data_IF_424072129330
#
_entry.id   IF_424072129330
#
_cell.length_a   1.000
_cell.length_b   1.000
_cell.length_c   1.000
_cell.angle_alpha   90.00
_cell.angle_beta   90.00
_cell.angle_gamma   90.00
#
_symmetry.space_group_name_H-M   'P 1'
#
loop_
_entity.id
_entity.type
_entity.pdbx_description
1 polymer ?
#
# COMPACT_ATOMS: atom_id res chain seq x y z
N UNK A 1 -17.08 -6.10 -8.32
CA UNK A 1 -16.75 -4.53 -7.76
C UNK A 1 -16.64 -4.70 -6.13
N UNK A 2 -15.03 -3.97 -6.06
CA UNK A 2 -14.90 -4.05 -4.42
C UNK A 2 -15.78 -3.01 -3.80
N UNK A 3 -16.67 -3.28 -2.70
CA UNK A 3 -17.83 -1.90 -1.72
C UNK A 3 -16.60 -1.50 -0.97
N UNK A 4 -16.14 -0.42 -1.21
CA UNK A 4 -15.40 0.89 -0.34
C UNK A 4 -16.03 1.20 0.57
N UNK A 5 -15.59 0.76 1.88
CA UNK A 5 -16.10 1.48 3.33
C UNK A 5 -16.48 2.61 3.03
N UNK A 6 -17.74 3.17 3.88
CA UNK A 6 -17.88 5.02 4.00
C UNK A 6 -16.89 5.85 3.89
N UNK A 7 -15.88 5.46 4.83
CA UNK A 7 -14.94 5.90 5.51
C UNK A 7 -13.69 5.31 5.55
N UNK A 8 -12.19 6.05 5.37
CA UNK A 8 -11.67 5.41 5.61
C UNK A 8 -10.91 5.19 6.79
N UNK A 9 -10.33 4.59 7.45
CA UNK A 9 -9.89 4.08 8.86
C UNK A 9 -8.67 5.15 8.88
N UNK A 10 -8.75 6.04 10.23
CA UNK A 10 -8.19 6.82 10.15
C UNK A 10 -7.64 6.71 12.44
N UNK A 11 -6.57 6.15 12.61
CA UNK A 11 -6.76 5.68 14.09
C UNK A 11 -6.86 7.28 15.06
N UNK A 12 -7.90 7.08 15.83
CA UNK A 12 -8.14 8.24 16.44
C UNK A 12 -8.85 9.07 16.07
N UNK A 13 -9.48 9.00 14.65
CA UNK A 13 -10.18 10.10 13.84
C UNK A 13 -11.46 9.22 13.49
N UNK A 14 -11.46 8.05 13.21
CA UNK A 14 -12.54 7.13 11.98
C UNK A 14 -12.92 6.28 13.25
N UNK A 15 -14.11 5.84 13.10
CA UNK A 15 -14.28 4.37 13.68
C UNK A 15 -13.65 3.41 12.97
N UNK A 16 -13.08 2.08 13.76
CA UNK A 16 -12.14 1.08 13.53
C UNK A 16 -13.00 0.19 12.63
N UNK A 17 -12.81 -0.33 11.55
CA UNK A 17 -13.53 -1.76 11.48
C UNK A 17 -13.73 -2.57 12.10
N UNK A 18 -14.47 -3.62 11.99
CA UNK A 18 -15.12 -4.48 12.85
C UNK A 18 -13.65 -5.68 12.88
N UNK A 19 -13.87 -6.05 13.74
CA UNK A 19 -12.44 -7.69 13.35
C UNK A 19 -12.94 -8.33 12.29
N UNK A 20 -12.09 -9.27 11.38
CA UNK A 20 -12.62 -10.04 10.18
C UNK A 20 -12.91 -9.01 9.20
N UNK A 21 -13.13 -7.55 9.34
CA UNK A 21 -14.25 -6.73 7.80
C UNK A 21 -13.57 -7.25 6.75
N UNK A 22 -12.36 -6.93 6.52
CA UNK A 22 -11.23 -7.75 5.45
C UNK A 22 -10.84 -9.09 4.45
N UNK A 23 -11.35 -10.45 5.99
CA UNK A 23 -11.05 -11.23 5.94
C UNK A 23 -11.19 -11.93 4.43
N UNK A 24 -12.20 -11.72 3.75
CA UNK A 24 -12.73 -11.76 2.34
C UNK A 24 -12.13 -11.78 1.46
N UNK A 25 -11.38 -10.65 1.86
CA UNK A 25 -10.37 -10.16 0.67
C UNK A 25 -9.13 -10.88 0.49
N UNK A 26 -8.21 -11.10 1.86
CA UNK A 26 -7.13 -12.14 2.50
C UNK A 26 -7.17 -12.96 1.79
N UNK A 27 -6.99 -13.78 0.39
CA UNK A 27 -7.18 -14.79 -0.45
C UNK A 27 -5.37 -14.28 -1.17
N UNK A 28 -4.76 -15.43 -1.08
CA UNK A 28 -3.25 -15.10 -1.81
C UNK A 28 -3.50 -16.37 -2.81
N UNK A 29 -2.85 -16.15 -3.87
CA UNK A 29 -2.54 -17.22 -5.09
C UNK A 29 -1.29 -17.23 -5.30
N UNK A 30 -1.02 -17.93 -6.54
CA UNK A 30 0.39 -18.48 -6.86
C UNK A 30 -0.27 -18.05 -8.66
N UNK A 31 0.68 -17.29 -9.22
CA UNK A 31 1.39 -16.10 -9.01
C UNK A 31 1.03 -15.36 -8.16
N UNK A 32 1.98 -14.74 -7.18
CA UNK A 32 1.27 -13.71 -6.14
C UNK A 32 0.04 -12.37 -6.90
N UNK A 33 0.82 -11.98 -7.99
CA UNK A 33 0.08 -10.73 -9.16
C UNK A 33 -1.02 -11.12 -8.91
N UNK A 34 -1.81 -12.67 -8.99
CA UNK A 34 -2.93 -12.58 -9.29
C UNK A 34 -3.46 -12.92 -8.34
N UNK A 35 -3.43 -12.56 -6.63
CA UNK A 35 -3.99 -12.61 -5.68
C UNK A 35 -5.02 -11.64 -5.27
N UNK A 36 -6.38 -12.11 -4.89
CA UNK A 36 -7.58 -11.09 -4.44
C UNK A 36 -7.06 -10.33 -3.73
N UNK A 37 -5.88 -10.68 -2.70
CA UNK A 37 -5.56 -9.62 -1.61
C UNK A 37 -4.89 -8.25 -2.49
N UNK A 38 -3.97 -8.70 -3.47
CA UNK A 38 -3.47 -7.34 -4.16
C UNK A 38 -3.62 -7.00 -4.59
N UNK A 39 -4.96 -7.10 -5.50
CA UNK A 39 -5.79 -6.40 -6.00
C UNK A 39 -6.65 -5.18 -5.63
N UNK A 40 -7.10 -5.99 -4.17
CA UNK A 40 -7.92 -4.95 -3.81
C UNK A 40 -6.74 -4.24 -2.79
N UNK A 41 -5.90 -4.53 -2.12
CA UNK A 41 -5.26 -3.61 -1.91
C UNK A 41 -4.30 -2.26 -2.63
N UNK A 42 -5.04 -2.60 -4.00
CA UNK A 42 -4.08 -1.45 -5.19
C UNK A 42 -5.32 -0.76 -5.63
N UNK A 43 -6.64 -1.12 -5.26
CA UNK A 43 -8.28 -0.32 -5.31
C UNK A 43 -8.20 0.56 -3.66
N UNK A 44 -8.26 -0.45 -2.83
CA UNK A 44 -8.16 0.67 -1.67
C UNK A 44 -6.87 1.71 -1.54
N UNK A 45 -5.70 1.75 -1.86
CA UNK A 45 -4.74 2.67 -1.95
C UNK A 45 -4.95 3.26 -3.02
N UNK A 46 -4.94 3.20 -4.42
CA UNK A 46 -5.80 4.17 -5.12
C UNK A 46 -6.73 5.57 -5.01
N UNK A 47 -7.87 4.69 -3.89
CA UNK A 47 -8.76 5.78 -3.01
C UNK A 47 -8.90 6.30 -1.96
N UNK A 48 -6.92 6.00 -1.26
CA UNK A 48 -6.53 6.49 -0.55
C UNK A 48 -7.22 5.92 0.99
N UNK A 49 -7.11 4.81 0.93
CA UNK A 49 -7.73 3.95 1.69
C UNK A 49 -6.64 3.28 2.22
N UNK A 50 -5.48 3.86 2.90
CA UNK A 50 -4.39 3.47 3.24
C UNK A 50 -3.85 2.34 4.15
N UNK A 51 -4.85 2.55 5.32
CA UNK A 51 -4.77 1.32 6.41
C UNK A 51 -5.14 -0.13 6.10
N UNK A 52 -6.53 -0.03 5.25
CA UNK A 52 -7.21 -1.22 4.49
C UNK A 52 -6.23 -1.94 3.36
N UNK A 53 -5.68 -0.78 2.57
CA UNK A 53 -4.56 -1.22 1.99
C UNK A 53 -3.84 -2.17 2.53
N UNK A 54 -2.79 -1.45 3.44
CA UNK A 54 -2.20 -1.92 4.55
C UNK A 54 -2.37 -3.38 4.84
N UNK A 55 -3.71 -3.75 5.13
CA UNK A 55 -4.41 -4.69 6.12
C UNK A 55 -4.48 -5.77 5.09
N UNK A 56 -5.09 -5.43 3.98
CA UNK A 56 -4.94 -6.80 2.95
C UNK A 56 -3.72 -7.14 2.15
N UNK A 57 -2.70 -6.37 2.15
CA UNK A 57 -1.53 -6.72 1.58
C UNK A 57 -0.46 -7.47 2.75
N UNK A 58 -0.73 -7.80 3.99
CA UNK A 58 -0.11 -8.53 4.86
C UNK A 58 0.24 -9.64 4.63
N UNK A 59 -0.68 -10.49 4.20
CA UNK A 59 -1.25 -12.05 4.01
C UNK A 59 -0.22 -11.90 2.55
N UNK A 60 -0.34 -11.35 1.35
CA UNK A 60 0.47 -10.98 0.50
C UNK A 60 1.76 -10.79 0.92
N UNK A 61 2.17 -10.20 1.42
CA UNK A 61 3.68 -10.08 2.01
C UNK A 61 4.52 -11.31 3.02
N UNK A 62 3.75 -11.79 3.58
CA UNK A 62 3.92 -12.82 4.54
C UNK A 62 4.24 -13.88 3.50
N UNK A 63 3.01 -14.21 2.61
CA UNK A 63 3.26 -15.43 1.77
C UNK A 63 4.57 -15.16 0.65
N UNK A 64 4.63 -14.31 0.27
CA UNK A 64 5.90 -13.60 -0.45
C UNK A 64 7.50 -14.54 -0.18
N UNK A 65 8.32 -15.46 -1.08
CA UNK A 65 9.30 -16.49 -0.75
C UNK A 65 10.50 -14.85 -0.19
N UNK A 66 11.17 -15.39 0.82
CA UNK A 66 11.92 -14.46 1.29
C UNK A 66 13.16 -13.91 0.22
N UNK A 67 13.62 -12.69 0.70
CA UNK A 67 14.79 -12.17 -0.55
C UNK A 67 14.00 -12.25 -2.03
N UNK A 68 12.52 -12.35 -2.57
CA UNK A 68 12.37 -12.08 -3.58
C UNK A 68 11.76 -10.28 -3.96
N UNK A 69 11.92 -10.16 -5.11
CA UNK A 69 11.30 -9.02 -5.61
C UNK A 69 10.10 -8.67 -5.69
N UNK A 70 8.93 -9.68 -5.39
CA UNK A 70 7.81 -9.65 -4.58
C UNK A 70 8.01 -8.92 -3.24
N UNK A 71 8.02 -10.20 -2.46
CA UNK A 71 8.23 -9.54 -0.79
C UNK A 71 8.63 -7.92 -0.85
N UNK A 72 9.89 -7.86 -1.58
CA UNK A 72 10.46 -6.52 -1.10
C UNK A 72 9.18 -5.37 -2.12
N UNK A 73 8.69 -5.41 -3.17
CA UNK A 73 7.91 -4.74 -3.61
C UNK A 73 6.36 -4.32 -2.34
N UNK A 74 5.93 -5.46 -2.23
CA UNK A 74 4.91 -5.25 -1.35
C UNK A 74 5.35 -4.61 -0.34
N UNK A 75 6.02 -4.75 0.56
CA UNK A 75 6.60 -4.24 2.03
C UNK A 75 7.00 -2.80 1.46
N UNK A 76 7.15 -2.62 0.28
CA UNK A 76 7.77 -0.97 -0.39
C UNK A 76 6.26 -0.22 -0.54
N UNK A 77 5.32 -0.94 -1.06
CA UNK A 77 4.16 -0.60 -1.28
C UNK A 77 3.32 -0.31 -0.22
N UNK A 78 3.71 -1.10 1.15
CA UNK A 78 3.03 -1.07 2.55
C UNK A 78 3.02 -0.22 3.02
N UNK A 79 4.72 0.53 3.12
CA UNK A 79 5.49 1.75 3.84
C UNK A 79 4.92 2.76 2.91
N UNK A 80 5.26 3.11 1.65
CA UNK A 80 4.08 3.64 1.23
C UNK A 80 3.21 4.27 1.16
N UNK A 81 1.62 3.08 1.41
CA UNK A 81 0.38 3.49 2.26
C UNK A 81 0.58 3.68 3.75
N UNK A 82 1.22 3.66 4.49
CA UNK A 82 1.97 3.75 5.98
C UNK A 82 1.68 5.63 6.12
N UNK A 83 2.79 5.46 4.91
CA UNK A 83 3.24 7.06 4.43
C UNK A 83 1.90 8.10 4.18
N UNK A 84 1.11 7.63 3.17
CA UNK A 84 -0.34 8.05 3.24
C UNK A 84 -1.00 8.24 4.24
N UNK A 85 -1.22 7.11 4.99
CA UNK A 85 -1.66 7.17 5.95
C UNK A 85 -1.49 8.42 6.84
N UNK A 86 -0.30 8.74 7.22
CA UNK A 86 0.14 9.69 8.25
C UNK A 86 0.26 11.32 7.58
N UNK A 87 0.14 11.60 6.35
CA UNK A 87 0.07 12.58 5.63
C UNK A 87 -1.72 12.99 5.99
N UNK A 88 -2.28 11.78 5.67
CA UNK A 88 -3.91 11.85 6.47
C UNK A 88 -4.26 12.60 7.71
N UNK A 89 -3.59 11.82 8.78
CA UNK A 89 -3.44 11.92 9.91
C UNK A 89 -2.78 13.56 10.43
N UNK A 90 -2.17 14.16 9.83
CA UNK A 90 -1.42 15.34 10.08
C UNK A 90 0.06 15.10 10.37
N UNK A 91 0.54 13.70 10.44
CA UNK A 91 1.57 13.64 10.35
C UNK A 91 2.76 13.62 9.87
N UNK A 92 3.23 14.85 9.30
CA UNK A 92 3.97 15.44 8.26
C UNK A 92 5.25 14.37 8.27
N UNK A 93 6.28 14.97 9.54
CA UNK A 93 7.30 14.36 10.18
C UNK A 93 7.57 12.53 9.53
N UNK A 94 6.52 12.13 10.58
CA UNK A 94 6.67 10.72 9.63
C UNK A 94 6.01 9.90 8.51
N UNK A 95 5.52 10.70 7.61
CA UNK A 95 5.10 10.31 6.13
C UNK A 95 6.61 10.70 5.74
N UNK A 96 7.25 11.44 5.50
CA UNK A 96 8.51 11.81 5.06
C UNK A 96 9.34 10.58 5.89
N UNK A 97 9.77 9.97 6.04
CA UNK A 97 10.68 9.24 6.72
C UNK A 97 10.19 7.85 5.97
N UNK A 98 8.32 7.50 6.56
CA UNK A 98 8.17 6.19 5.76
C UNK A 98 8.15 6.33 4.06
N UNK A 99 8.29 7.57 3.91
CA UNK A 99 8.38 7.59 2.03
C UNK A 99 9.36 7.62 1.38
N UNK A 100 10.51 7.79 2.60
CA UNK A 100 11.86 8.09 1.95
C UNK A 100 12.52 6.20 2.50
N UNK A 101 12.15 5.57 3.49
CA UNK A 101 11.76 4.04 3.56
C UNK A 101 11.25 2.92 2.25
N UNK A 102 10.34 3.74 1.84
CA UNK A 102 9.53 2.81 1.08
C UNK A 102 10.31 3.20 -0.58
N UNK A 103 10.87 4.23 -0.81
CA UNK A 103 11.38 4.63 -1.89
C UNK A 103 12.56 3.70 -1.90
N UNK A 104 13.32 3.72 -1.04
CA UNK A 104 14.85 2.32 -0.79
C UNK A 104 14.32 1.46 -1.02
N UNK A 105 13.07 0.59 -0.31
CA UNK A 105 12.43 -0.94 -0.67
C UNK A 105 12.23 -1.03 -1.96
N UNK A 106 11.39 0.04 -2.31
CA UNK A 106 10.96 -0.16 -4.20
C UNK A 106 11.69 -0.16 -4.77
N UNK A 107 12.87 0.62 -4.82
CA UNK A 107 14.39 0.55 -5.75
C UNK A 107 14.90 -0.70 -5.57
N UNK A 108 15.11 -1.12 -4.54
CA UNK A 108 15.18 -2.75 -4.25
C UNK A 108 14.83 -3.81 -5.23
N UNK A 109 13.27 -3.54 -5.01
CA UNK A 109 12.51 -4.10 -5.57
C UNK A 109 12.66 -4.44 -7.41
N UNK A 110 12.94 -3.11 -7.78
CA UNK A 110 12.68 -3.00 -9.27
C UNK A 110 14.71 -3.41 -9.34
N UNK A 111 15.52 -3.28 -8.89
CA UNK A 111 16.50 -4.00 -9.21
C UNK A 111 16.97 -5.40 -8.95
N UNK A 112 15.85 -6.27 -7.88
CA UNK A 112 15.97 -7.59 -8.07
C UNK A 112 15.12 -8.44 -9.16
N UNK A 113 13.81 -7.42 -9.64
CA UNK A 113 12.34 -7.65 -10.18
C UNK A 113 12.89 -7.64 -11.80
N UNK A 114 13.37 -6.42 -12.19
CA UNK A 114 13.92 -5.97 -13.66
C UNK A 114 12.88 -5.42 -14.12
N UNK A 115 12.23 -5.52 -15.20
CA UNK A 115 10.98 -4.18 -15.52
C UNK A 115 9.55 -4.12 -15.29
N UNK A 116 9.24 -5.12 -14.75
CA UNK A 116 7.22 -5.54 -13.68
C UNK A 116 8.25 -6.15 -12.25
N UNK A 117 7.23 -5.59 -11.71
CA UNK A 117 7.30 -6.94 -10.02
C UNK A 117 6.14 -6.67 -9.72
N UNK A 118 5.10 -7.50 -9.69
CA UNK A 118 3.29 -7.73 -9.12
C UNK A 118 3.09 -6.94 -10.45
N UNK A 119 3.09 -6.95 -11.54
CA UNK A 119 2.44 -5.92 -12.26
C UNK A 119 2.27 -4.31 -11.85
N UNK A 120 3.63 -3.83 -11.51
CA UNK A 120 3.75 -2.68 -11.35
C UNK A 120 5.23 -2.49 -12.18
N UNK A 121 4.93 -1.63 -12.90
CA UNK A 121 6.28 -0.71 -14.22
C UNK A 121 6.77 -0.01 -13.21
N UNK A 122 8.28 0.61 -13.24
CA UNK A 122 8.95 1.49 -12.40
C UNK A 122 8.00 2.90 -12.47
N UNK A 123 7.36 3.44 -13.38
CA UNK A 123 6.64 4.20 -13.95
C UNK A 123 4.92 4.09 -13.40
N UNK A 124 4.45 3.07 -12.85
CA UNK A 124 3.43 2.76 -12.15
C UNK A 124 3.79 2.73 -10.67
N UNK A 125 4.82 2.78 -10.01
CA UNK A 125 5.59 2.69 -8.99
C UNK A 125 5.78 4.32 -8.50
N UNK A 126 6.26 5.00 -9.59
CA UNK A 126 6.55 6.39 -9.45
C UNK A 126 5.37 7.37 -9.42
N UNK A 127 3.98 7.09 -10.10
CA UNK A 127 2.77 7.64 -10.08
C UNK A 127 2.14 7.03 -8.85
N UNK A 128 2.05 5.91 -8.20
CA UNK A 128 1.90 5.74 -6.74
C UNK A 128 2.35 6.93 -5.71
N UNK A 129 3.77 7.06 -5.78
CA UNK A 129 4.61 7.77 -4.71
C UNK A 129 4.14 8.94 -4.89
N UNK A 130 4.18 9.70 -6.22
CA UNK A 130 3.28 10.72 -6.63
C UNK A 130 2.45 11.42 -6.16
N UNK A 131 1.56 9.99 -6.26
CA UNK A 131 0.28 10.18 -5.89
C UNK A 131 -0.19 9.90 -4.26
N UNK A 132 0.63 9.80 -3.03
CA UNK A 132 0.98 9.75 -2.06
C UNK A 132 1.68 11.18 -1.38
N UNK A 133 2.57 12.05 -1.83
CA UNK A 133 3.46 13.40 -2.20
C UNK A 133 2.23 14.29 -2.08
N UNK A 134 1.65 14.11 -3.26
CA UNK A 134 1.10 15.36 -3.79
C UNK A 134 -0.36 15.78 -2.85
N UNK A 135 -0.71 14.38 -1.93
CA UNK A 135 -1.81 14.58 -0.91
C UNK A 135 -1.30 16.05 -0.09
N UNK A 136 -0.40 16.61 0.26
CA UNK A 136 0.30 17.59 0.92
C UNK A 136 -0.54 19.24 0.74
N UNK A 137 -0.93 19.16 -0.41
CA UNK A 137 -1.76 20.28 -1.03
C UNK A 137 -3.12 20.58 -0.92
N UNK A 138 -3.68 19.13 -0.31
CA UNK A 138 -5.07 19.58 -0.10
C UNK A 138 -5.47 19.92 1.32
N UNK A 139 -4.62 19.92 2.33
CA UNK A 139 -4.67 20.72 3.68
C UNK A 139 -4.71 21.59 3.88
N UNK A 140 -4.26 22.71 3.40
CA UNK A 140 -3.95 23.80 3.51
C UNK A 140 -4.27 24.88 2.79
N UNK A 141 -5.58 24.87 2.11
CA UNK A 141 -6.57 25.62 1.61
C UNK A 141 -7.69 25.79 2.00
#
# INVERSE_FOLDING_TARGET
MLDLPRNAYLPGLTPRPAEGAYDALKAVRDPLPDSPAWHAGLRFFEAGYYWEAHEVWEVVWMTARANSAERALVQGMIQLANAGLKRRMGRERAALRLDTLAGAILAEALARGGAEVMRLTPEGIAAAQRAVQDQELHYNA
#
